data_IF_564364244860
#
_entry.id   IF_564364244860
#
_cell.length_a   1.000
_cell.length_b   1.000
_cell.length_c   1.000
_cell.angle_alpha   90.00
_cell.angle_beta   90.00
_cell.angle_gamma   90.00
#
_symmetry.space_group_name_H-M   'P 1'
#
loop_
_entity.id
_entity.type
_entity.pdbx_description
1 polymer ?
#
# COMPACT_ATOMS: atom_id res chain seq x y z
N UNK A 1 -25.13 10.90 23.63
CA UNK A 1 -25.54 10.21 22.43
C UNK A 1 -24.32 10.83 21.20
N UNK A 2 -22.79 10.47 21.43
CA UNK A 2 -21.67 10.64 21.17
C UNK A 2 -20.68 9.46 20.82
N UNK A 3 -20.60 8.57 21.63
CA UNK A 3 -20.14 7.02 21.81
C UNK A 3 -20.23 6.27 20.66
N UNK A 4 -21.67 6.42 19.83
CA UNK A 4 -22.26 5.31 19.28
C UNK A 4 -20.90 5.27 17.46
N UNK A 5 -20.98 6.63 17.24
CA UNK A 5 -20.26 6.82 15.80
C UNK A 5 -18.90 6.63 15.71
N UNK A 6 -18.39 6.14 16.88
CA UNK A 6 -16.90 5.90 16.99
C UNK A 6 -16.72 4.11 16.35
N UNK A 7 -17.26 3.94 17.03
CA UNK A 7 -17.74 2.04 16.79
C UNK A 7 -17.70 1.72 14.90
N UNK A 8 -19.00 2.16 14.28
CA UNK A 8 -19.12 1.90 13.05
C UNK A 8 -17.56 1.91 12.09
N UNK A 9 -16.61 2.98 12.21
CA UNK A 9 -15.83 3.04 11.33
C UNK A 9 -14.85 2.19 11.56
N UNK A 10 -14.61 1.39 12.64
CA UNK A 10 -13.74 0.19 12.47
C UNK A 10 -14.15 -1.08 11.84
N UNK A 11 -15.27 -1.53 12.02
CA UNK A 11 -16.01 -2.45 11.56
C UNK A 11 -15.96 -3.10 10.03
N UNK A 12 -15.87 -1.07 9.55
CA UNK A 12 -16.15 -1.65 7.43
C UNK A 12 -14.43 -2.14 7.56
N UNK A 13 -13.22 -1.97 8.06
CA UNK A 13 -12.15 -2.31 7.44
C UNK A 13 -11.91 -3.91 8.24
N UNK A 14 -12.51 -4.65 9.16
CA UNK A 14 -12.65 -5.96 9.60
C UNK A 14 -12.86 -6.79 8.37
N UNK A 15 -14.57 -6.34 7.48
CA UNK A 15 -14.80 -6.79 6.43
C UNK A 15 -14.09 -6.77 5.22
N UNK A 16 -13.63 -5.94 4.76
CA UNK A 16 -13.03 -5.90 3.61
C UNK A 16 -11.45 -6.89 3.71
N UNK A 17 -11.00 -7.13 4.87
CA UNK A 17 -9.60 -8.50 4.87
C UNK A 17 -10.32 -9.34 5.27
N UNK A 18 -11.38 -10.11 5.78
CA UNK A 18 -11.90 -11.01 5.59
C UNK A 18 -12.38 -11.68 4.80
N UNK A 19 -12.73 -10.66 3.11
CA UNK A 19 -13.05 -11.19 1.98
C UNK A 19 -12.05 -11.16 1.32
N UNK A 20 -10.64 -10.65 1.86
CA UNK A 20 -9.21 -10.73 1.06
C UNK A 20 -8.37 -11.36 1.53
N UNK A 21 -8.69 -12.40 2.47
CA UNK A 21 -7.67 -12.93 2.90
C UNK A 21 -8.35 -14.41 3.69
N UNK A 22 -8.77 -15.01 2.90
CA UNK A 22 -8.72 -16.64 3.23
C UNK A 22 -7.98 -17.36 2.33
N UNK A 23 -6.53 -17.41 3.34
CA UNK A 23 -5.41 -17.82 2.59
C UNK A 23 -5.79 -19.76 3.31
N UNK A 24 -6.71 -20.38 2.88
CA UNK A 24 -6.77 -21.67 2.57
C UNK A 24 -5.30 -22.02 1.62
N UNK A 25 -4.27 -22.57 2.18
CA UNK A 25 -3.08 -22.97 1.23
C UNK A 25 -3.11 -23.75 0.17
N UNK A 26 -3.16 -23.30 -0.84
CA UNK A 26 -4.09 -24.50 -1.87
C UNK A 26 -2.48 -24.43 -2.87
N UNK A 27 -1.74 -24.40 -1.57
CA UNK A 27 0.05 -24.83 -2.18
C UNK A 27 -0.03 -26.33 -2.12
N UNK A 28 -0.93 -27.04 -1.17
CA UNK A 28 -0.44 -28.42 -1.11
C UNK A 28 -1.28 -29.55 -1.13
N UNK A 29 -2.85 -28.79 -1.85
CA UNK A 29 -3.33 -29.89 -2.49
C UNK A 29 -2.99 -30.40 -4.10
N UNK A 30 -2.32 -29.66 -5.18
CA UNK A 30 -1.41 -29.67 -6.26
C UNK A 30 -0.26 -29.98 -6.50
N UNK A 31 0.14 -31.21 -6.14
CA UNK A 31 1.63 -32.12 -6.26
C UNK A 31 1.04 -31.88 -7.52
N UNK A 32 1.84 -30.98 -8.54
CA UNK A 32 1.78 -31.15 -10.14
C UNK A 32 2.79 -32.08 -10.47
N UNK A 33 2.50 -33.57 -10.57
CA UNK A 33 3.17 -34.20 -10.98
C UNK A 33 3.74 -33.66 -12.42
N UNK A 34 5.27 -33.42 -12.10
CA UNK A 34 6.20 -32.43 -13.42
C UNK A 34 5.66 -33.75 -14.25
N UNK A 35 5.07 -33.70 -15.84
CA UNK A 35 5.38 -34.72 -16.57
C UNK A 35 6.86 -34.67 -17.19
N UNK A 36 7.59 -35.78 -16.73
CA UNK A 36 8.83 -35.32 -17.08
C UNK A 36 9.00 -36.34 -18.56
N UNK A 37 7.92 -35.58 -19.20
CA UNK A 37 7.60 -36.44 -20.97
C UNK A 37 8.56 -35.29 -21.76
N UNK A 38 9.88 -35.66 -22.19
CA UNK A 38 10.56 -35.03 -22.82
C UNK A 38 9.91 -34.76 -24.25
N UNK A 39 10.01 -33.22 -24.31
CA UNK A 39 9.22 -32.78 -25.63
C UNK A 39 8.80 -33.56 -26.59
N UNK A 40 10.36 -33.87 -27.50
CA UNK A 40 10.50 -34.78 -28.15
C UNK A 40 9.60 -36.27 -28.38
N UNK A 41 8.75 -36.70 -26.97
CA UNK A 41 7.59 -38.20 -27.24
C UNK A 41 6.94 -37.39 -27.33
N UNK A 42 6.52 -36.30 -26.63
CA UNK A 42 4.88 -35.59 -27.14
C UNK A 42 4.66 -35.44 -28.58
N UNK A 43 5.93 -34.65 -29.48
CA UNK A 43 5.96 -34.40 -30.73
C UNK A 43 5.98 -35.67 -31.53
N UNK A 44 6.49 -36.86 -31.13
CA UNK A 44 6.56 -38.19 -32.55
C UNK A 44 5.31 -38.54 -32.42
N UNK A 45 4.13 -37.95 -32.51
CA UNK A 45 2.80 -38.50 -32.92
C UNK A 45 2.42 -37.67 -34.06
N UNK A 46 2.86 -36.53 -34.06
CA UNK A 46 2.70 -35.64 -35.32
C UNK A 46 3.93 -35.32 -36.46
N UNK A 47 3.17 -36.30 -37.19
CA UNK A 47 3.84 -36.63 -38.65
C UNK A 47 3.39 -35.84 -39.65
N UNK A 48 2.11 -34.75 -39.55
CA UNK A 48 1.70 -34.07 -40.37
C UNK A 48 3.07 -32.66 -41.19
N UNK A 49 2.95 -32.74 -42.08
CA UNK A 49 3.66 -31.36 -42.71
C UNK A 49 2.74 -30.05 -42.03
N UNK A 50 3.60 -29.02 -41.74
CA UNK A 50 2.41 -27.96 -41.22
C UNK A 50 1.70 -27.11 -42.84
N UNK A 51 0.68 -27.46 -43.01
CA UNK A 51 -0.41 -26.54 -43.91
C UNK A 51 -0.08 -25.40 -43.78
N UNK A 52 0.34 -24.53 -45.05
CA UNK A 52 0.21 -23.67 -45.37
C UNK A 52 -1.02 -22.71 -45.42
N UNK A 53 -1.28 -21.71 -44.04
CA UNK A 53 -2.13 -20.98 -44.49
C UNK A 53 -1.75 -19.76 -45.06
N UNK A 54 -2.75 -20.11 -46.21
CA UNK A 54 -2.99 -19.19 -47.92
C UNK A 54 -3.36 -17.51 -47.22
N UNK A 55 -4.17 -17.68 -45.97
CA UNK A 55 -5.01 -16.18 -45.53
C UNK A 55 -4.10 -15.42 -44.43
N UNK A 56 -3.36 -16.00 -43.68
CA UNK A 56 -2.34 -15.25 -43.75
C UNK A 56 -0.94 -14.48 -44.00
N UNK A 57 -1.57 -14.67 -45.65
CA UNK A 57 -0.61 -13.45 -45.87
C UNK A 57 -1.72 -12.60 -46.93
N UNK A 58 -2.68 -12.59 -46.87
CA UNK A 58 -3.79 -11.54 -46.91
C UNK A 58 -3.57 -10.26 -46.36
N UNK A 59 -3.38 -10.20 -44.89
CA UNK A 59 -3.32 -9.04 -44.21
C UNK A 59 -1.89 -8.12 -44.69
N UNK A 60 -0.83 -8.40 -45.55
CA UNK A 60 -0.23 -7.70 -45.75
C UNK A 60 0.26 -6.86 -46.84
N UNK A 61 -0.86 -6.62 -47.58
CA UNK A 61 -1.51 -5.62 -48.04
C UNK A 61 -2.05 -4.23 -47.32
N UNK A 62 -0.94 -3.29 -47.67
CA UNK A 62 -1.34 -1.91 -47.20
C UNK A 62 -0.93 -1.13 -45.44
N UNK A 63 0.12 -1.75 -45.02
CA UNK A 63 0.76 -0.45 -44.12
C UNK A 63 0.89 0.34 -44.93
N UNK A 64 -0.06 1.57 -44.72
CA UNK A 64 -0.37 3.32 -44.90
C UNK A 64 0.31 3.32 -43.81
N UNK A 65 1.48 4.60 -43.79
CA UNK A 65 1.83 4.99 -42.80
C UNK A 65 1.28 6.44 -42.05
N UNK A 66 0.09 5.46 -41.09
CA UNK A 66 -1.25 6.30 -40.18
C UNK A 66 -1.28 6.28 -38.71
N UNK A 67 0.28 5.54 -38.23
CA UNK A 67 0.19 5.01 -36.79
C UNK A 67 1.16 6.42 -36.16
N UNK A 68 2.25 7.06 -36.69
CA UNK A 68 3.19 7.37 -35.75
C UNK A 68 2.79 8.55 -35.09
N UNK A 69 1.64 9.37 -35.63
CA UNK A 69 1.59 10.78 -35.35
C UNK A 69 0.37 10.23 -33.63
N UNK A 70 -0.27 9.55 -33.33
CA UNK A 70 -1.25 9.08 -32.36
C UNK A 70 -0.12 8.58 -31.30
N UNK A 71 1.07 7.40 -31.71
CA UNK A 71 1.70 6.98 -30.37
C UNK A 71 2.40 8.07 -29.67
N UNK A 72 3.19 9.25 -30.55
CA UNK A 72 3.42 10.57 -29.83
C UNK A 72 3.04 11.45 -28.73
N UNK A 73 1.42 11.44 -29.24
CA UNK A 73 0.71 12.11 -28.46
C UNK A 73 0.29 11.06 -27.33
N UNK A 74 0.25 9.92 -27.35
CA UNK A 74 -0.58 8.91 -26.40
C UNK A 74 0.66 9.35 -24.95
N UNK A 75 2.37 9.05 -25.90
CA UNK A 75 3.56 9.32 -24.78
C UNK A 75 3.57 10.24 -24.34
N UNK A 76 3.67 11.67 -24.97
CA UNK A 76 3.48 12.67 -24.28
C UNK A 76 2.74 13.16 -23.06
N UNK A 77 1.43 12.82 -22.97
CA UNK A 77 0.42 12.88 -22.14
C UNK A 77 0.63 11.74 -21.00
N UNK A 78 1.08 10.74 -21.43
CA UNK A 78 2.05 10.05 -20.18
C UNK A 78 2.78 10.30 -19.35
N UNK A 79 3.73 11.16 -19.79
CA UNK A 79 5.13 11.63 -19.60
C UNK A 79 4.28 13.07 -18.42
N UNK A 80 3.83 13.79 -18.78
CA UNK A 80 3.10 14.56 -18.28
C UNK A 80 2.07 14.29 -16.70
N UNK A 81 1.66 13.53 -16.76
CA UNK A 81 0.50 12.74 -16.52
C UNK A 81 1.94 11.99 -14.82
N UNK A 82 2.75 11.49 -15.67
CA UNK A 82 3.73 10.55 -14.65
C UNK A 82 4.63 11.78 -13.70
N UNK A 83 5.19 13.27 -14.17
CA UNK A 83 5.42 14.03 -13.66
C UNK A 83 4.48 15.11 -12.53
N UNK A 84 3.36 14.76 -12.89
CA UNK A 84 2.13 15.12 -12.21
C UNK A 84 2.19 14.98 -10.79
N UNK A 85 1.99 13.63 -11.05
CA UNK A 85 1.94 12.36 -9.96
C UNK A 85 3.08 12.36 -8.87
N UNK A 86 4.18 12.59 -9.61
CA UNK A 86 5.47 12.26 -8.93
C UNK A 86 5.75 14.28 -7.81
N UNK A 87 4.68 15.12 -8.34
CA UNK A 87 4.66 16.23 -7.52
C UNK A 87 3.83 15.72 -6.73
N UNK A 88 2.95 15.56 -6.78
CA UNK A 88 1.74 14.81 -5.76
C UNK A 88 2.12 14.48 -5.11
N UNK A 89 3.13 13.21 -5.15
CA UNK A 89 3.21 12.06 -4.03
C UNK A 89 4.69 13.28 -3.12
N UNK A 90 5.41 13.94 -4.01
CA UNK A 90 6.23 14.29 -3.01
C UNK A 90 5.66 15.54 -1.68
N UNK A 91 4.44 16.72 -2.35
CA UNK A 91 3.87 17.17 -1.51
C UNK A 91 2.95 16.61 -0.56
N UNK A 92 1.97 15.30 -0.95
CA UNK A 92 1.76 14.10 0.27
C UNK A 92 2.94 13.86 1.30
N UNK A 93 4.00 13.52 0.46
CA UNK A 93 5.13 13.16 1.65
C UNK A 93 5.62 14.01 2.49
N UNK A 94 6.02 15.48 1.90
CA UNK A 94 6.28 16.18 2.62
C UNK A 94 5.19 16.71 3.85
N UNK A 95 3.98 16.95 3.60
CA UNK A 95 3.02 17.34 4.51
C UNK A 95 2.99 16.17 5.95
N UNK A 96 3.15 15.05 5.34
CA UNK A 96 2.92 13.78 6.36
C UNK A 96 3.86 13.90 7.22
N UNK A 97 5.21 14.23 6.58
CA UNK A 97 6.50 14.60 7.68
C UNK A 97 6.11 15.36 8.53
N UNK A 98 5.86 16.83 8.35
CA UNK A 98 5.53 17.26 8.69
C UNK A 98 4.25 17.12 9.95
N UNK A 99 3.05 16.87 9.77
CA UNK A 99 2.38 16.05 10.43
C UNK A 99 2.66 15.01 11.42
N UNK A 100 3.52 14.66 11.09
CA UNK A 100 4.31 13.58 12.18
C UNK A 100 5.69 14.24 13.30
N UNK A 101 6.06 14.76 12.67
CA UNK A 101 6.73 16.26 13.96
C UNK A 101 6.30 17.24 14.42
N UNK A 102 5.17 17.46 14.16
CA UNK A 102 3.96 18.36 14.71
C UNK A 102 3.32 17.54 15.74
N UNK A 103 3.09 16.20 16.11
CA UNK A 103 2.17 15.22 16.76
C UNK A 103 3.25 15.03 17.69
N UNK A 104 4.65 14.78 17.56
CA UNK A 104 5.49 14.05 17.74
C UNK A 104 6.48 15.55 19.23
N UNK A 105 6.17 16.85 18.72
CA UNK A 105 5.98 18.01 19.42
C UNK A 105 4.88 17.91 20.26
N UNK A 106 4.13 17.90 20.20
CA UNK A 106 2.62 18.06 20.81
C UNK A 106 2.87 16.62 21.82
N UNK A 107 3.31 15.64 21.67
CA UNK A 107 3.27 14.67 22.66
C UNK A 107 4.54 15.02 23.71
N UNK A 108 5.86 15.69 23.08
CA UNK A 108 6.64 15.67 24.00
C UNK A 108 6.07 17.07 25.10
N UNK A 109 5.87 18.12 24.62
CA UNK A 109 4.94 19.24 25.21
C UNK A 109 4.00 18.36 26.54
N UNK A 110 3.11 17.70 25.96
CA UNK A 110 2.17 16.93 27.10
C UNK A 110 2.74 16.52 28.33
N UNK A 111 3.98 15.38 28.05
CA UNK A 111 4.81 14.71 28.54
C UNK A 111 5.83 15.70 29.68
N UNK A 112 6.17 17.15 28.82
CA UNK A 112 6.83 17.85 30.10
C UNK A 112 5.47 19.01 30.93
N UNK A 113 4.49 18.66 30.55
CA UNK A 113 3.87 19.54 31.30
C UNK A 113 3.19 18.84 32.59
N UNK A 114 2.52 17.46 32.37
CA UNK A 114 2.59 16.12 33.56
C UNK A 114 3.78 16.25 34.26
N UNK A 115 4.91 16.61 34.07
CA UNK A 115 6.40 16.04 34.72
C UNK A 115 6.36 17.27 35.76
N UNK A 116 5.87 18.26 35.33
CA UNK A 116 5.65 19.95 36.10
C UNK A 116 4.65 19.62 36.91
N UNK A 117 3.45 19.18 36.37
CA UNK A 117 2.82 19.50 37.54
C UNK A 117 2.91 18.26 38.39
N UNK A 118 3.31 17.09 38.23
CA UNK A 118 4.19 15.66 39.42
C UNK A 118 4.82 16.71 40.29
N UNK A 119 5.97 17.40 39.88
CA UNK A 119 7.09 17.98 40.58
C UNK A 119 6.85 19.21 41.93
N UNK A 120 5.33 19.52 41.43
CA UNK A 120 5.24 20.70 42.18
C UNK A 120 4.18 20.29 43.17
N UNK A 121 3.29 18.88 42.78
CA UNK A 121 2.33 18.13 44.05
C UNK A 121 3.32 17.86 44.55
N UNK A 122 4.50 16.83 44.45
CA UNK A 122 5.79 16.38 45.07
C UNK A 122 5.94 17.55 45.96
N UNK A 123 6.41 18.92 46.19
CA UNK A 123 7.24 19.72 46.45
C UNK A 123 5.85 20.01 47.69
N UNK A 124 4.57 20.27 47.11
CA UNK A 124 3.36 20.52 48.09
C UNK A 124 3.12 19.73 49.30
N UNK A 125 3.43 18.04 48.86
CA UNK A 125 3.26 17.47 50.09
C UNK A 125 5.01 17.73 50.73
N UNK A 126 5.65 17.83 50.48
CA UNK A 126 6.78 18.03 50.95
C UNK A 126 6.86 19.00 52.14
N UNK A 127 6.63 19.99 51.58
CA UNK A 127 6.69 21.39 52.61
C UNK A 127 4.99 21.03 53.51
N UNK A 128 3.96 20.65 52.85
CA UNK A 128 3.43 20.24 54.06
C UNK A 128 3.29 19.48 55.45
N UNK A 129 3.73 18.17 54.48
CA UNK A 129 4.18 16.94 55.78
C UNK A 129 5.94 18.07 56.92
N UNK A 130 6.65 18.99 56.35
CA UNK A 130 7.00 19.51 57.23
C UNK A 130 6.21 20.69 58.27
N UNK A 131 5.41 21.33 57.78
CA UNK A 131 4.71 22.01 58.92
C UNK A 131 3.76 21.16 59.77
N UNK A 132 3.37 20.07 59.06
CA UNK A 132 2.51 19.26 60.55
C UNK A 132 3.87 18.46 61.51
N UNK A 133 5.02 18.64 61.17
CA UNK A 133 6.12 18.26 62.12
C UNK A 133 6.40 19.05 63.03
N UNK A 134 6.54 20.53 62.32
CA UNK A 134 7.16 21.61 63.23
C UNK A 134 5.86 22.17 64.31
N UNK A 135 4.19 21.46 64.05
CA UNK A 135 3.64 22.13 64.75
C UNK A 135 2.99 20.90 66.04
N UNK A 136 3.84 20.11 66.17
CA UNK A 136 3.45 18.71 67.07
C UNK A 136 4.88 18.81 68.04
#
# INVERSE_FOLDING_TARGET
MKFALKITAISSLALVLAACGDTDDASVEAEADTVEMPADVALETVEEEPVEDLDADASNTSVAPATTANEAVVTERQIDRAEAAGTQAQDVAARAQAAAAAAARDTTDRVREEARDNAQDMQSAVNGSQAERVNR
#
